data_IF_846967381485
#
_entry.id   IF_846967381485
#
_cell.length_a   1.000
_cell.length_b   1.000
_cell.length_c   1.000
_cell.angle_alpha   90.00
_cell.angle_beta   90.00
_cell.angle_gamma   90.00
#
_symmetry.space_group_name_H-M   'P 1'
#
loop_
_entity.id
_entity.type
_entity.pdbx_description
1 polymer ?
#
# COMPACT_ATOMS: atom_id res chain seq x y z
N UNK A 1 7.37 -0.93 -8.88
CA UNK A 1 8.32 0.11 -9.16
C UNK A 1 8.56 0.24 -10.73
N UNK A 2 8.69 1.68 -10.92
CA UNK A 2 8.96 1.58 -12.54
C UNK A 2 10.32 1.84 -12.67
N UNK A 3 10.56 0.90 -14.13
CA UNK A 3 12.13 0.52 -14.39
C UNK A 3 12.87 1.65 -14.03
N UNK A 4 12.43 2.89 -15.01
CA UNK A 4 13.44 3.79 -14.72
C UNK A 4 13.90 4.33 -13.14
N UNK A 5 12.90 4.05 -12.11
CA UNK A 5 13.01 4.34 -10.80
C UNK A 5 14.30 3.38 -10.17
N UNK A 6 14.04 1.69 -10.82
CA UNK A 6 15.12 1.09 -10.42
C UNK A 6 16.74 1.10 -11.22
N UNK A 7 16.26 1.54 -12.18
CA UNK A 7 17.54 2.29 -13.44
C UNK A 7 18.77 3.34 -11.90
N UNK A 8 18.09 4.32 -12.01
CA UNK A 8 18.09 5.32 -11.33
C UNK A 8 18.69 5.11 -9.67
N UNK A 9 17.83 3.98 -8.97
CA UNK A 9 18.36 4.03 -7.72
C UNK A 9 19.73 2.91 -7.69
N UNK A 10 19.60 1.70 -8.81
CA UNK A 10 20.97 1.06 -9.71
C UNK A 10 22.37 1.58 -9.68
N UNK A 11 22.21 3.05 -10.44
CA UNK A 11 23.68 3.58 -10.63
C UNK A 11 23.58 4.52 -9.35
N UNK A 12 22.73 5.24 -9.05
CA UNK A 12 22.70 6.30 -7.15
C UNK A 12 23.33 5.60 -6.44
N UNK A 13 23.14 3.79 -6.30
CA UNK A 13 23.78 3.23 -5.07
C UNK A 13 25.18 2.23 -5.35
N UNK A 14 25.21 1.94 -6.56
CA UNK A 14 26.67 1.66 -7.31
C UNK A 14 28.04 2.55 -7.94
N UNK A 15 27.30 3.54 -8.19
CA UNK A 15 27.99 4.59 -9.27
C UNK A 15 28.32 5.87 -8.21
N UNK A 16 27.78 5.84 -6.97
CA UNK A 16 28.26 6.70 -6.40
C UNK A 16 29.13 7.01 -5.38
N UNK A 17 30.15 7.58 -5.52
CA UNK A 17 31.22 7.26 -4.46
C UNK A 17 31.11 7.52 -2.64
N UNK A 18 29.85 7.56 -2.16
CA UNK A 18 29.63 7.08 -0.85
C UNK A 18 28.51 6.11 -1.12
N UNK A 19 27.83 4.97 -2.14
CA UNK A 19 27.12 4.21 -2.57
C UNK A 19 27.49 3.23 -1.68
N UNK A 20 26.40 2.50 -0.96
CA UNK A 20 26.37 1.51 0.11
C UNK A 20 25.91 0.22 -0.66
N UNK A 21 26.27 0.51 -2.06
CA UNK A 21 25.54 -0.75 -2.81
C UNK A 21 26.57 -2.12 -2.77
N UNK A 22 27.49 -1.89 -3.13
CA UNK A 22 28.85 -2.75 -2.87
C UNK A 22 28.66 -3.49 -0.89
N UNK A 23 28.63 -2.49 -0.26
CA UNK A 23 28.87 -2.88 1.19
C UNK A 23 27.04 -4.02 1.51
N UNK A 24 26.30 -3.62 0.88
CA UNK A 24 25.30 -4.34 0.96
C UNK A 24 25.04 -5.51 0.63
N UNK A 25 26.09 -5.69 -0.82
CA UNK A 25 26.35 -7.20 -1.86
C UNK A 25 27.08 -8.05 -0.86
N UNK A 26 28.35 -7.27 -0.24
CA UNK A 26 29.40 -7.89 0.62
C UNK A 26 28.80 -8.78 1.99
N UNK A 27 27.67 -7.65 2.75
CA UNK A 27 26.85 -8.62 4.07
C UNK A 27 25.78 -9.50 3.46
N UNK A 28 25.01 -9.45 2.06
CA UNK A 28 24.27 -10.99 1.81
C UNK A 28 25.23 -11.98 1.42
N UNK A 29 26.39 -11.53 1.39
CA UNK A 29 27.39 -12.76 0.95
C UNK A 29 28.06 -13.33 1.86
N UNK A 30 28.14 -12.73 3.41
CA UNK A 30 28.49 -12.90 4.47
C UNK A 30 27.30 -13.50 4.84
N UNK A 31 25.88 -13.35 5.03
CA UNK A 31 25.10 -13.77 5.50
C UNK A 31 24.09 -13.91 4.81
N UNK A 32 23.53 -15.20 4.30
CA UNK A 32 23.03 -15.56 2.97
C UNK A 32 21.57 -16.12 3.61
N UNK A 33 21.35 -15.95 4.70
CA UNK A 33 19.79 -16.19 5.59
C UNK A 33 19.09 -14.69 5.16
N UNK A 34 19.72 -13.83 5.07
CA UNK A 34 19.33 -12.59 4.51
C UNK A 34 18.96 -12.37 3.47
N UNK A 35 19.42 -12.87 2.47
CA UNK A 35 19.48 -12.67 0.96
C UNK A 35 18.65 -13.84 0.63
N UNK A 36 18.06 -14.73 1.81
CA UNK A 36 16.95 -15.42 1.74
C UNK A 36 15.52 -14.74 1.83
N UNK A 37 15.93 -14.38 3.06
CA UNK A 37 14.36 -13.61 3.76
C UNK A 37 14.33 -12.15 2.64
N UNK A 38 15.19 -11.41 1.86
CA UNK A 38 14.66 -10.28 0.85
C UNK A 38 14.28 -11.05 -0.34
N UNK A 39 14.56 -12.52 -0.93
CA UNK A 39 14.02 -12.91 -1.81
C UNK A 39 12.41 -13.41 -1.62
N UNK A 40 12.41 -13.99 -0.36
CA UNK A 40 10.94 -13.89 0.07
C UNK A 40 9.88 -13.16 0.03
N UNK A 41 10.97 -11.69 0.83
CA UNK A 41 10.21 -10.40 0.84
C UNK A 41 9.60 -10.00 -0.51
N UNK A 42 10.80 -9.97 -1.81
CA UNK A 42 10.49 -9.31 -2.75
C UNK A 42 9.61 -10.47 -3.67
N UNK A 43 9.49 -11.65 -3.27
CA UNK A 43 8.56 -12.74 -4.32
C UNK A 43 7.09 -12.23 -3.24
N UNK A 44 7.15 -12.35 -2.14
CA UNK A 44 5.73 -12.35 -1.52
C UNK A 44 5.09 -10.79 -1.89
N UNK A 45 6.53 -9.61 -1.83
CA UNK A 45 5.85 -8.13 -2.77
C UNK A 45 5.15 -8.15 -3.99
N UNK A 46 6.19 -9.06 -5.10
CA UNK A 46 5.42 -9.22 -6.46
C UNK A 46 4.20 -9.94 -6.69
N UNK A 47 3.72 -10.75 -5.53
CA UNK A 47 2.52 -11.82 -5.74
C UNK A 47 1.46 -10.60 -5.14
N UNK A 48 1.46 -9.84 -4.25
CA UNK A 48 0.60 -8.81 -3.56
C UNK A 48 0.31 -7.85 -4.66
N UNK A 49 1.96 -7.47 -5.18
CA UNK A 49 1.40 -6.30 -6.14
C UNK A 49 0.69 -6.55 -7.19
N UNK A 50 0.43 -8.21 -7.41
CA UNK A 50 -0.69 -8.77 -8.76
C UNK A 50 -2.07 -8.72 -8.02
N UNK A 51 -2.32 -9.28 -6.92
CA UNK A 51 -3.21 -8.89 -6.17
C UNK A 51 -3.92 -7.59 -5.94
N UNK A 52 -3.43 -6.42 -5.77
CA UNK A 52 -3.82 -5.11 -5.90
C UNK A 52 -4.49 -4.54 -7.55
N UNK A 53 -3.38 -4.91 -8.61
CA UNK A 53 -3.86 -4.65 -9.86
C UNK A 53 -4.87 -5.54 -9.89
N UNK A 54 -5.31 -6.82 -9.67
CA UNK A 54 -6.40 -7.16 -10.03
C UNK A 54 -7.32 -6.99 -9.20
N UNK A 55 -7.53 -6.28 -8.16
CA UNK A 55 -8.12 -5.85 -7.32
C UNK A 55 -8.71 -4.16 -8.16
N UNK A 56 -7.86 -3.85 -8.35
CA UNK A 56 -8.30 -2.67 -9.35
C UNK A 56 -8.62 -2.74 -10.35
N UNK A 57 -8.64 -3.30 -10.76
CA UNK A 57 -8.95 -4.16 -12.54
C UNK A 57 -10.56 -4.68 -12.51
N UNK A 58 -10.82 -5.31 -11.19
CA UNK A 58 -12.21 -5.53 -10.86
C UNK A 58 -12.93 -4.99 -10.21
N UNK A 59 -12.53 -3.65 -9.13
CA UNK A 59 -13.61 -3.45 -8.01
C UNK A 59 -13.09 -2.20 -8.21
N UNK A 60 -12.30 -1.80 -8.60
CA UNK A 60 -11.60 -0.04 -8.71
C UNK A 60 -10.88 0.55 -7.80
N UNK A 61 -10.20 1.75 -8.03
CA UNK A 61 -9.40 2.14 -7.54
C UNK A 61 -9.81 2.66 -6.11
N UNK A 62 -11.46 3.10 -5.68
CA UNK A 62 -11.64 3.05 -4.68
C UNK A 62 -11.63 2.24 -3.54
N UNK A 63 -12.05 0.98 -4.02
CA UNK A 63 -12.06 -0.29 -3.26
C UNK A 63 -10.86 -1.19 -2.93
N UNK A 64 -9.78 -0.94 -3.86
CA UNK A 64 -8.29 -1.30 -3.67
C UNK A 64 -7.49 -0.06 -2.23
N UNK A 65 -8.07 0.95 -2.40
CA UNK A 65 -7.59 1.68 -1.18
C UNK A 65 -8.54 1.99 0.15
N UNK A 66 -9.22 1.14 0.03
CA UNK A 66 -10.25 0.82 1.55
C UNK A 66 -9.54 -0.13 2.01
N UNK A 67 -9.31 -1.08 1.02
CA UNK A 67 -8.82 -2.51 1.59
C UNK A 67 -7.43 -2.43 2.07
N UNK A 68 -6.78 -1.61 1.33
CA UNK A 68 -5.41 -1.66 2.11
C UNK A 68 -5.41 -0.57 3.36
N UNK A 69 -6.18 0.42 3.01
CA UNK A 69 -5.96 1.17 4.78
C UNK A 69 -6.46 0.39 5.80
N UNK A 70 -7.79 -0.30 5.18
CA UNK A 70 -8.57 -1.39 6.37
C UNK A 70 -6.87 -2.21 7.19
N UNK A 71 -6.51 -3.02 6.39
CA UNK A 71 -5.16 -3.62 6.63
C UNK A 71 -3.93 -2.91 7.26
N UNK A 72 -4.05 -1.85 6.67
CA UNK A 72 -2.97 -0.76 7.64
C UNK A 72 -3.39 -0.51 8.73
N UNK A 73 -4.73 0.28 9.15
CA UNK A 73 -4.50 0.24 10.08
C UNK A 73 -4.87 -0.94 11.31
N UNK A 74 -5.18 -2.27 10.91
CA UNK A 74 -5.49 -3.50 11.64
C UNK A 74 -3.77 -3.96 11.95
N UNK A 75 -3.18 -4.08 11.16
CA UNK A 75 -1.42 -3.90 11.26
C UNK A 75 -0.81 -2.79 12.52
N UNK A 76 -1.39 -1.78 12.32
CA UNK A 76 -0.82 -0.70 13.38
C UNK A 76 -1.67 -1.25 14.90
N UNK A 77 -2.95 -1.57 14.78
CA UNK A 77 -3.52 -1.47 16.35
C UNK A 77 -2.80 -2.95 16.13
N UNK A 78 -2.79 -4.21 16.00
CA UNK A 78 -2.06 -5.32 16.57
C UNK A 78 -0.72 -5.12 16.53
N UNK A 79 0.07 -4.46 16.01
CA UNK A 79 1.97 -4.07 16.07
C UNK A 79 1.46 -3.31 18.05
N UNK A 80 1.13 -2.25 17.99
CA UNK A 80 1.10 -1.63 19.03
C UNK A 80 0.24 -2.76 20.38
N UNK A 81 -0.22 -3.38 20.44
CA UNK A 81 -1.06 -4.34 21.20
C UNK A 81 0.12 -5.49 21.34
N UNK A 82 0.65 -6.23 20.56
CA UNK A 82 1.89 -7.19 20.91
C UNK A 82 3.31 -6.19 21.36
N UNK A 83 3.36 -5.07 20.67
CA UNK A 83 4.52 -3.74 21.41
C UNK A 83 4.50 -3.57 22.80
N UNK A 84 3.18 -3.63 23.01
CA UNK A 84 3.12 -3.08 24.78
C UNK A 84 3.15 -1.81 25.20
N UNK A 85 2.91 -1.11 24.54
CA UNK A 85 2.95 0.58 23.58
C UNK A 85 1.77 0.89 23.26
N UNK A 86 1.20 1.46 23.77
CA UNK A 86 -0.83 2.43 23.51
C UNK A 86 -0.15 3.26 22.59
N UNK A 87 -1.45 3.41 21.83
CA UNK A 87 -1.13 4.47 20.57
C UNK A 87 -1.52 5.34 20.99
N UNK A 88 -0.71 6.47 21.13
CA UNK A 88 -0.97 8.13 21.77
C UNK A 88 -2.47 8.47 20.94
N UNK A 89 -3.11 9.37 22.12
CA UNK A 89 -4.42 9.83 21.62
C UNK A 89 -4.46 10.91 20.12
N UNK A 90 -3.21 11.31 19.62
CA UNK A 90 -2.83 11.71 18.65
C UNK A 90 -3.05 10.90 17.28
N UNK A 91 -2.61 9.16 17.76
CA UNK A 91 -2.33 8.51 16.60
C UNK A 91 -3.60 7.82 16.06
N UNK A 92 -4.47 7.73 17.80
CA UNK A 92 -6.32 7.34 17.82
C UNK A 92 -6.94 8.53 16.46
N UNK A 93 -6.45 9.72 16.81
CA UNK A 93 -7.36 10.83 16.28
C UNK A 93 -7.00 10.89 14.90
N UNK A 94 -5.86 10.47 14.51
CA UNK A 94 -5.26 10.13 13.18
C UNK A 94 -6.42 9.13 12.36
N UNK A 95 -6.61 7.83 13.02
CA UNK A 95 -7.22 7.04 12.53
C UNK A 95 -8.81 7.00 12.46
N UNK A 96 -9.18 7.89 13.28
CA UNK A 96 -11.12 8.53 12.89
C UNK A 96 -10.65 9.43 11.49
N UNK A 97 -10.07 10.14 11.76
CA UNK A 97 -10.06 11.45 10.44
C UNK A 97 -9.51 10.22 8.79
N UNK A 98 -8.75 9.23 9.11
CA UNK A 98 -8.73 8.13 7.85
C UNK A 98 -10.05 7.90 7.60
N UNK A 99 -10.36 6.73 8.83
CA UNK A 99 -11.95 6.40 8.50
C UNK A 99 -12.80 7.34 7.91
N UNK A 100 -13.16 8.03 8.70
CA UNK A 100 -14.23 9.23 8.51
C UNK A 100 -13.91 9.63 7.08
N UNK A 101 -12.70 10.44 6.42
CA UNK A 101 -12.47 10.49 5.55
C UNK A 101 -12.72 9.43 4.05
N UNK A 102 -12.39 8.25 4.04
CA UNK A 102 -12.98 6.76 3.55
C UNK A 102 -14.22 6.65 3.52
N UNK A 103 -15.02 6.40 4.76
CA UNK A 103 -16.35 6.65 4.51
C UNK A 103 -17.45 7.97 3.54
N UNK A 104 -16.60 9.01 4.11
CA UNK A 104 -17.22 10.18 2.96
C UNK A 104 -16.70 9.68 1.53
N UNK A 105 -15.82 9.15 1.31
CA UNK A 105 -15.72 9.06 -0.47
C UNK A 105 -16.63 7.68 -0.69
N UNK A 106 -16.69 6.81 0.19
CA UNK A 106 -17.93 5.69 -0.34
C UNK A 106 -19.04 6.22 -0.63
N UNK A 107 -19.11 6.92 0.56
CA UNK A 107 -20.53 7.67 0.52
C UNK A 107 -20.98 8.81 -0.61
N UNK A 108 -19.75 9.38 -1.55
CA UNK A 108 -19.71 10.36 -2.30
C UNK A 108 -20.43 9.28 -3.97
N UNK A 109 -19.44 8.20 -3.53
CA UNK A 109 -19.49 7.07 -4.91
C UNK A 109 -20.75 6.59 -4.93
N UNK A 110 -21.80 5.93 -3.99
CA UNK A 110 -22.68 5.81 -3.94
C UNK A 110 -24.32 6.85 -4.25
N UNK A 111 -23.81 8.26 -3.59
CA UNK A 111 -24.74 8.92 -4.67
C UNK A 111 -24.97 9.39 -5.36
N UNK A 112 -24.03 9.71 -6.30
CA UNK A 112 -23.49 9.68 -7.62
C UNK A 112 -23.83 8.33 -8.87
N UNK A 113 -23.74 7.13 -7.99
CA UNK A 113 -24.22 5.81 -8.49
C UNK A 113 -26.04 6.33 -8.66
N UNK A 114 -26.63 6.54 -7.04
CA UNK A 114 -27.95 6.53 -7.29
C UNK A 114 -28.28 7.81 -8.32
N UNK A 115 -27.77 9.03 -8.23
CA UNK A 115 -28.66 9.93 -9.55
C UNK A 115 -28.43 9.43 -10.64
N UNK A 116 -27.52 8.42 -11.23
CA UNK A 116 -27.50 7.86 -12.70
C UNK A 116 -28.17 7.19 -13.04
N UNK A 117 -28.58 6.15 -11.83
CA UNK A 117 -29.74 4.98 -12.30
C UNK A 117 -31.12 5.81 -12.35
N UNK A 118 -31.46 7.22 -11.61
CA UNK A 118 -32.64 8.01 -11.62
C UNK A 118 -32.88 8.72 -12.64
N UNK A 119 -31.79 8.94 -13.35
CA UNK A 119 -31.46 9.95 -14.44
C UNK A 119 -32.04 9.12 -15.83
N UNK A 120 -31.44 7.78 -15.85
CA UNK A 120 -31.36 6.53 -16.62
C UNK A 120 -32.75 6.28 -16.26
N UNK A 121 -33.79 6.23 -15.82
CA UNK A 121 -35.23 6.25 -15.77
C UNK A 121 -35.81 7.51 -16.01
N UNK A 122 -35.40 8.21 -16.08
CA UNK A 122 -36.25 9.74 -16.20
C UNK A 122 -36.35 10.29 -18.17
N UNK A 123 -35.57 9.28 -19.16
CA UNK A 123 -34.95 9.56 -20.45
C UNK A 123 -36.25 8.97 -21.21
N UNK A 124 -37.16 9.39 -21.39
CA UNK A 124 -37.90 8.56 -22.09
C UNK A 124 -37.32 8.16 -24.02
N UNK A 125 -38.03 7.01 -24.19
CA UNK A 125 -37.29 6.37 -25.73
C UNK A 125 -37.79 7.14 -26.63
#
# INVERSE_FOLDING_TARGET
MNLWGTIYNTIYTFGWPQGSGYQAVRFCKHHPEVAWDILLYCLCGAVGQNFIFLTISRFGSLANTTITTTRKVVSIVVSSLLSGNPLSAKQWGSAVVVFSGLSHQIYLKWQKLRQRTQQQKRKPM
#
